data_IF_875391423982
#
_entry.id   IF_875391423982
#
_cell.length_a   1.000
_cell.length_b   1.000
_cell.length_c   1.000
_cell.angle_alpha   90.00
_cell.angle_beta   90.00
_cell.angle_gamma   90.00
#
_symmetry.space_group_name_H-M   'P 1'
#
loop_
_entity.id
_entity.type
_entity.pdbx_description
1 polymer ?
#
# COMPACT_ATOMS: atom_id res chain seq x y z
N UNK A 1 23.90 -5.35 13.12
CA UNK A 1 22.70 -6.40 13.44
C UNK A 1 23.65 -7.84 13.43
N UNK A 2 24.44 -7.96 12.48
CA UNK A 2 25.42 -9.32 13.01
C UNK A 2 25.21 -9.26 14.12
N UNK A 3 26.03 -8.09 14.77
CA UNK A 3 26.63 -7.84 15.93
C UNK A 3 25.22 -8.51 16.97
N UNK A 4 24.61 -7.68 16.86
CA UNK A 4 23.03 -7.89 18.27
C UNK A 4 22.72 -9.70 17.82
N UNK A 5 22.96 -10.35 16.77
CA UNK A 5 22.03 -11.75 16.61
C UNK A 5 23.60 -12.65 16.70
N UNK A 6 24.75 -12.09 16.85
CA UNK A 6 25.54 -13.22 17.39
C UNK A 6 26.11 -13.01 18.69
N UNK A 7 26.18 -12.25 19.28
CA UNK A 7 25.89 -11.38 20.77
C UNK A 7 25.32 -11.80 21.72
N UNK A 8 24.33 -11.08 21.29
CA UNK A 8 22.84 -11.07 22.17
C UNK A 8 22.20 -12.77 21.74
N UNK A 9 21.75 -12.90 20.91
CA UNK A 9 21.23 -13.84 20.72
C UNK A 9 21.85 -15.30 20.67
N UNK A 10 23.27 -15.08 20.42
CA UNK A 10 24.29 -16.36 20.36
C UNK A 10 23.65 -17.78 19.12
N UNK A 11 23.06 -17.31 18.31
CA UNK A 11 22.88 -17.47 16.53
C UNK A 11 24.19 -18.56 16.03
N UNK A 12 24.55 -19.49 15.86
CA UNK A 12 25.34 -20.23 15.41
C UNK A 12 25.91 -20.00 13.81
N UNK A 13 25.32 -19.54 13.37
CA UNK A 13 25.39 -19.20 11.75
C UNK A 13 24.13 -17.99 11.36
N UNK A 14 24.53 -17.21 10.50
CA UNK A 14 24.03 -15.66 10.46
C UNK A 14 24.03 -15.92 8.46
N UNK A 15 22.77 -16.04 8.02
CA UNK A 15 22.94 -14.98 6.33
C UNK A 15 21.87 -14.13 6.04
N UNK A 16 22.62 -13.07 5.17
CA UNK A 16 21.98 -11.79 5.38
C UNK A 16 21.98 -11.71 4.03
N UNK A 17 20.78 -11.32 3.19
CA UNK A 17 20.20 -11.04 1.55
C UNK A 17 19.82 -10.06 1.41
N UNK A 18 20.27 -9.29 -0.01
CA UNK A 18 19.46 -8.02 -0.73
C UNK A 18 18.29 -9.03 -0.81
N UNK A 19 17.16 -7.65 -0.34
CA UNK A 19 15.32 -8.48 -0.47
C UNK A 19 15.06 -8.73 -1.53
N UNK A 20 15.50 -7.51 -2.48
CA UNK A 20 15.13 -7.80 -4.22
C UNK A 20 15.92 -8.91 -4.84
N UNK A 21 16.66 -9.85 -4.41
CA UNK A 21 17.62 -10.52 -5.01
C UNK A 21 16.74 -12.00 -4.76
N UNK A 22 15.76 -12.16 -3.27
CA UNK A 22 15.48 -12.69 -2.53
C UNK A 22 14.05 -13.50 -3.57
N UNK A 23 13.03 -11.95 -3.67
CA UNK A 23 12.17 -11.51 -4.43
C UNK A 23 12.18 -12.05 -5.78
N UNK A 24 13.28 -11.87 -6.69
CA UNK A 24 13.61 -12.11 -7.69
C UNK A 24 14.03 -13.75 -7.67
N UNK A 25 14.44 -14.63 -6.61
CA UNK A 25 14.76 -15.83 -6.90
C UNK A 25 13.38 -16.49 -6.62
N UNK A 26 12.18 -16.06 -5.56
CA UNK A 26 10.91 -16.60 -5.11
C UNK A 26 10.45 -16.17 -6.38
N UNK A 27 10.63 -15.75 -7.34
CA UNK A 27 10.17 -15.69 -8.64
C UNK A 27 10.50 -17.08 -9.82
N UNK A 28 11.38 -17.72 -9.40
CA UNK A 28 12.07 -19.04 -10.61
C UNK A 28 13.01 -18.37 -10.90
N UNK A 29 13.42 -16.88 -10.71
CA UNK A 29 14.43 -16.62 -11.84
C UNK A 29 15.87 -16.63 -11.12
N UNK A 30 16.71 -16.81 -12.29
CA UNK A 30 17.98 -16.75 -11.91
C UNK A 30 18.99 -15.88 -12.49
N UNK A 31 18.55 -15.36 -13.28
CA UNK A 31 19.34 -13.77 -13.91
C UNK A 31 18.87 -12.66 -13.56
N UNK A 32 19.16 -12.33 -12.59
CA UNK A 32 19.58 -10.52 -11.98
C UNK A 32 19.94 -10.36 -10.81
N UNK A 33 21.78 -10.27 -11.15
CA UNK A 33 22.59 -9.35 -10.22
C UNK A 33 21.75 -8.24 -10.13
N UNK A 34 22.13 -7.48 -8.50
CA UNK A 34 21.82 -6.37 -8.62
C UNK A 34 23.25 -5.76 -8.86
N UNK A 35 23.19 -4.85 -9.60
CA UNK A 35 24.19 -3.86 -10.27
C UNK A 35 24.06 -2.36 -8.88
N UNK A 36 24.46 -2.51 -8.18
CA UNK A 36 24.61 -1.50 -7.47
C UNK A 36 24.04 0.08 -8.26
N UNK A 37 24.53 0.25 -9.42
CA UNK A 37 24.56 2.01 -10.18
C UNK A 37 23.19 2.15 -10.63
N UNK A 38 22.24 1.25 -10.67
CA UNK A 38 21.36 1.11 -11.22
C UNK A 38 20.06 0.75 -10.97
N UNK A 39 20.30 0.83 -9.35
CA UNK A 39 19.21 0.70 -7.69
C UNK A 39 18.78 2.17 -7.59
N UNK A 40 17.51 2.38 -8.25
CA UNK A 40 16.73 3.79 -8.04
C UNK A 40 16.18 3.32 -6.45
N UNK A 41 15.90 4.29 -5.86
CA UNK A 41 15.29 4.69 -4.53
C UNK A 41 14.56 5.71 -4.88
N UNK A 42 13.15 5.16 -4.79
CA UNK A 42 11.71 5.92 -4.44
C UNK A 42 11.40 6.41 -3.16
N UNK A 43 11.55 7.28 -2.67
CA UNK A 43 10.33 7.58 -0.98
C UNK A 43 9.13 7.46 -1.07
N UNK A 44 8.57 6.47 -2.46
CA UNK A 44 7.02 7.09 -2.13
C UNK A 44 6.55 5.47 -1.55
N UNK A 45 6.09 5.41 -0.18
CA UNK A 45 5.90 3.86 0.67
C UNK A 45 4.19 3.87 0.65
N UNK A 46 3.82 2.81 1.14
CA UNK A 46 2.19 2.94 1.81
C UNK A 46 2.26 3.50 3.08
N UNK A 47 3.16 4.08 3.64
CA UNK A 47 2.19 4.63 4.84
C UNK A 47 1.97 6.42 4.15
N UNK A 48 2.59 6.82 2.66
CA UNK A 48 2.13 7.80 2.06
C UNK A 48 1.49 7.63 1.33
N UNK A 49 0.46 6.80 0.75
CA UNK A 49 -1.01 6.14 0.47
C UNK A 49 -1.59 6.38 1.09
N UNK A 50 -1.52 5.47 2.57
CA UNK A 50 -2.58 5.32 3.75
C UNK A 50 -2.59 7.10 3.68
N UNK A 51 -1.55 8.09 4.30
CA UNK A 51 -1.62 9.41 4.78
C UNK A 51 -2.38 10.22 3.27
N UNK A 52 -2.14 10.07 2.10
CA UNK A 52 -3.22 10.43 1.28
C UNK A 52 -4.48 10.37 1.40
N UNK A 53 -5.02 8.85 1.54
CA UNK A 53 -6.31 8.43 1.64
C UNK A 53 -6.90 9.13 3.27
N UNK A 54 -6.55 8.80 4.23
CA UNK A 54 -6.82 9.60 5.45
C UNK A 54 -7.17 11.11 4.94
N UNK A 55 -6.34 12.10 4.38
CA UNK A 55 -6.66 13.32 3.56
C UNK A 55 -7.81 13.18 3.28
N UNK A 56 -8.08 12.74 1.77
CA UNK A 56 -9.50 12.18 0.90
C UNK A 56 -10.26 12.05 1.91
N UNK A 57 -10.43 11.08 3.08
CA UNK A 57 -11.28 10.68 3.81
C UNK A 57 -11.63 12.33 4.79
N UNK A 58 -10.42 12.90 5.02
CA UNK A 58 -10.82 13.96 5.68
C UNK A 58 -11.83 15.26 5.25
N UNK A 59 -11.42 15.32 3.44
CA UNK A 59 -12.36 16.13 2.94
C UNK A 59 -13.69 15.34 2.82
N UNK A 60 -14.13 14.47 3.23
CA UNK A 60 -15.51 14.05 3.21
C UNK A 60 -16.03 13.61 4.39
N UNK A 61 -15.65 15.00 5.24
CA UNK A 61 -16.22 14.98 6.62
C UNK A 61 -15.61 13.47 7.62
N UNK A 62 -14.75 13.03 8.03
CA UNK A 62 -14.40 11.14 8.03
C UNK A 62 -13.45 11.61 8.87
N UNK A 63 -13.87 11.93 10.32
CA UNK A 63 -12.45 12.18 11.05
C UNK A 63 -11.97 10.98 11.74
N UNK A 64 -10.72 10.50 10.69
CA UNK A 64 -9.60 9.37 11.11
C UNK A 64 -8.45 9.67 11.62
N UNK A 65 -8.37 10.55 12.93
CA UNK A 65 -7.12 11.34 13.44
C UNK A 65 -6.34 10.42 14.28
N UNK A 66 -7.03 8.92 14.96
CA UNK A 66 -6.35 7.80 16.03
C UNK A 66 -5.91 7.10 14.83
N UNK A 67 -4.64 6.21 15.78
CA UNK A 67 -3.66 5.17 15.12
C UNK A 67 -4.61 4.14 15.15
N UNK A 68 -5.22 3.74 15.36
CA UNK A 68 -6.89 2.64 15.29
C UNK A 68 -7.65 2.73 14.21
N UNK A 69 -7.92 3.68 13.78
CA UNK A 69 -8.71 4.04 12.49
C UNK A 69 -7.35 4.22 11.32
N UNK A 70 -6.10 4.24 11.28
CA UNK A 70 -5.30 4.42 10.45
C UNK A 70 -5.11 3.17 10.04
N UNK A 71 -5.33 1.62 11.12
CA UNK A 71 -5.45 0.41 10.45
C UNK A 71 -6.61 -0.17 10.04
N UNK A 72 -7.86 0.43 10.05
CA UNK A 72 -9.23 0.55 9.92
C UNK A 72 -8.34 1.17 7.88
N UNK A 73 -8.19 2.24 8.13
CA UNK A 73 -7.84 2.55 6.70
C UNK A 73 -6.76 1.71 5.34
N UNK A 74 -5.68 0.80 6.49
CA UNK A 74 -5.04 0.24 5.62
C UNK A 74 -5.31 -1.02 5.15
N UNK A 75 -6.42 -1.79 5.78
CA UNK A 75 -7.47 -3.04 5.52
C UNK A 75 -8.48 -2.58 4.77
N UNK A 76 -9.09 -1.06 4.75
CA UNK A 76 -9.83 -0.56 3.45
C UNK A 76 -9.28 -0.31 2.30
N UNK A 77 -7.53 0.28 2.25
CA UNK A 77 -6.46 -0.05 1.01
C UNK A 77 -6.38 -1.37 0.32
N UNK A 78 -6.34 -2.33 1.17
CA UNK A 78 -5.81 -3.56 1.07
C UNK A 78 -7.00 -4.23 0.19
N UNK A 79 -8.72 -3.77 0.49
CA UNK A 79 -9.80 -4.68 0.23
C UNK A 79 -10.47 -4.16 -0.87
N UNK A 80 -10.43 -2.60 -1.07
CA UNK A 80 -11.31 -1.93 -2.04
C UNK A 80 -10.13 -1.09 -3.11
N UNK A 81 -9.20 -0.79 -2.70
CA UNK A 81 -8.40 0.38 -3.80
C UNK A 81 -8.06 -0.98 -4.99
N UNK A 82 -7.87 0.05 -6.29
CA UNK A 82 -7.31 -0.85 -7.69
C UNK A 82 -6.96 0.09 -8.39
N UNK A 83 -5.88 -0.70 -9.24
CA UNK A 83 -5.09 0.20 -9.88
C UNK A 83 -6.52 0.29 -11.49
N UNK A 84 -6.74 1.99 -12.23
CA UNK A 84 -7.07 1.90 -13.13
C UNK A 84 -5.98 1.62 -14.48
N UNK A 85 -6.10 0.75 -15.23
CA UNK A 85 -5.65 1.21 -16.86
C UNK A 85 -5.47 2.81 -17.45
N UNK A 86 -6.85 3.21 -17.25
CA UNK A 86 -6.75 4.76 -18.08
C UNK A 86 -7.64 5.54 -16.76
N UNK A 87 -6.89 6.34 -15.78
CA UNK A 87 -7.32 6.88 -15.26
C UNK A 87 -8.64 8.53 -15.45
N UNK A 88 -8.38 8.65 -16.77
CA UNK A 88 -9.41 9.92 -17.58
C UNK A 88 -10.82 8.79 -17.39
N UNK A 89 -10.70 8.12 -18.26
CA UNK A 89 -11.62 7.40 -18.69
C UNK A 89 -12.50 6.55 -17.50
N UNK A 90 -11.99 6.05 -16.73
CA UNK A 90 -12.48 5.32 -15.45
C UNK A 90 -12.95 6.27 -14.70
N UNK A 91 -12.54 7.84 -14.32
CA UNK A 91 -13.01 8.71 -13.58
C UNK A 91 -14.46 9.19 -14.35
N UNK A 92 -14.66 9.44 -15.59
CA UNK A 92 -15.83 9.79 -16.01
C UNK A 92 -16.69 8.58 -15.82
N UNK A 93 -16.44 7.73 -15.97
CA UNK A 93 -17.69 5.87 -15.86
C UNK A 93 -17.97 6.35 -14.37
N UNK A 94 -16.93 6.95 -13.27
CA UNK A 94 -17.30 6.84 -12.02
C UNK A 94 -17.87 7.83 -11.82
N UNK A 95 -18.24 8.92 -12.13
CA UNK A 95 -19.13 9.99 -12.24
C UNK A 95 -20.41 9.61 -12.88
N UNK A 96 -20.48 9.02 -13.60
CA UNK A 96 -22.06 8.62 -14.89
C UNK A 96 -22.03 7.57 -13.98
N UNK A 97 -21.52 6.21 -13.23
CA UNK A 97 -22.20 5.07 -12.78
C UNK A 97 -21.66 5.11 -11.52
N UNK A 98 -22.39 4.31 -10.72
CA UNK A 98 -22.39 3.60 -9.22
C UNK A 98 -22.22 2.68 -9.17
N UNK A 99 -21.41 1.68 -10.41
CA UNK A 99 -20.93 0.75 -10.15
C UNK A 99 -20.02 0.77 -9.58
N UNK A 100 -18.73 1.21 -9.16
CA UNK A 100 -17.61 1.79 -8.62
C UNK A 100 -17.97 1.83 -7.37
N UNK A 101 -18.93 1.97 -6.61
CA UNK A 101 -19.18 2.65 -5.21
C UNK A 101 -19.07 0.59 -4.65
N UNK A 102 -18.46 0.71 -3.49
CA UNK A 102 -18.28 -0.56 -2.26
C UNK A 102 -18.74 0.27 -1.18
N UNK A 103 -19.35 -0.65 -0.09
CA UNK A 103 -19.85 -0.30 0.89
C UNK A 103 -18.90 -0.77 1.75
N UNK A 104 -18.07 -0.63 2.32
CA UNK A 104 -17.60 -0.81 3.57
C UNK A 104 -17.78 -1.22 5.21
N UNK A 105 -18.01 -1.93 5.86
CA UNK A 105 -18.53 -2.28 6.85
C UNK A 105 -17.31 -1.97 8.20
N UNK A 106 -17.42 -0.71 8.85
CA UNK A 106 -16.84 -0.96 10.07
C UNK A 106 -16.75 -1.69 11.35
N UNK A 107 -15.69 -1.94 12.36
CA UNK A 107 -16.10 -2.77 13.07
C UNK A 107 -16.87 -2.39 14.41
N UNK A 108 -17.41 -0.41 13.91
CA UNK A 108 -18.37 -0.20 15.03
C UNK A 108 -19.85 0.11 14.21
N UNK A 109 -20.13 -1.21 13.07
CA UNK A 109 -21.06 -1.63 12.50
C UNK A 109 -21.78 -0.56 11.49
N UNK A 110 -21.17 0.46 11.56
CA UNK A 110 -21.02 1.67 10.68
C UNK A 110 -20.51 1.74 8.92
N UNK A 111 -21.53 1.44 8.66
CA UNK A 111 -21.23 1.03 6.43
C UNK A 111 -20.75 2.42 6.32
N UNK A 112 -19.63 2.23 5.53
CA UNK A 112 -19.44 3.71 4.78
C UNK A 112 -19.18 3.20 3.21
N UNK A 113 -19.51 3.72 2.06
CA UNK A 113 -19.12 4.06 0.45
C UNK A 113 -18.63 5.00 0.03
N UNK A 114 -17.73 4.24 0.19
CA UNK A 114 -16.69 4.09 -0.79
C UNK A 114 -16.69 3.72 -2.74
N UNK A 115 -16.29 5.72 -3.26
CA UNK A 115 -16.45 5.44 -4.52
C UNK A 115 -15.09 5.59 -5.09
N UNK A 116 -15.15 6.96 -5.91
CA UNK A 116 -14.07 7.60 -6.16
C UNK A 116 -12.57 7.42 -6.09
N UNK A 117 -12.85 7.51 -4.56
CA UNK A 117 -11.67 7.43 -3.83
C UNK A 117 -10.56 6.06 -3.64
N UNK A 118 -11.20 5.22 -4.40
CA UNK A 118 -10.81 3.73 -4.74
C UNK A 118 -9.86 3.69 -5.92
N UNK A 119 -9.76 4.92 -6.87
CA UNK A 119 -9.08 5.15 -7.95
C UNK A 119 -8.01 5.91 -7.18
N UNK A 120 -8.26 7.18 -6.70
CA UNK A 120 -7.67 8.51 -6.62
C UNK A 120 -6.53 8.07 -5.69
N UNK A 121 -6.58 7.13 -4.69
CA UNK A 121 -5.38 6.87 -4.23
C UNK A 121 -3.83 5.93 -4.47
N UNK A 122 -4.51 4.95 -5.79
CA UNK A 122 -3.11 4.69 -5.77
C UNK A 122 -2.46 5.15 -7.31
N UNK A 123 -3.05 6.28 -7.62
CA UNK A 123 -2.76 7.43 -8.54
C UNK A 123 -1.57 7.85 -8.26
N UNK A 124 -1.01 8.06 -6.76
CA UNK A 124 -0.58 8.75 -6.39
C UNK A 124 1.21 8.04 -6.67
N UNK A 125 1.14 6.32 -6.82
CA UNK A 125 1.99 5.62 -7.36
C UNK A 125 2.87 6.42 -8.94
N UNK A 126 2.11 6.76 -9.45
CA UNK A 126 2.19 7.33 -10.84
C UNK A 126 2.75 8.75 -11.38
#
# INVERSE_FOLDING_TARGET
MTDIMCESFNVPALYVAIQTVLSLYASGRTTGYAFPHAILRLELVSRDLINALMKIFTERDYMFTTTAKREIVRDMKEKLVYIAMDYEQELETAKSSSSVEKNYELPDVQVITIGAERLRCPEVLF
#
